data_IF_271126881878
#
_entry.id   IF_271126881878
#
_cell.length_a   1.000
_cell.length_b   1.000
_cell.length_c   1.000
_cell.angle_alpha   90.00
_cell.angle_beta   90.00
_cell.angle_gamma   90.00
#
_symmetry.space_group_name_H-M   'P 1'
#
loop_
_entity.id
_entity.type
_entity.pdbx_description
1 polymer ?
#
# COMPACT_ATOMS: atom_id res chain seq x y z
N UNK A 1 -17.57 2.65 16.63
CA UNK A 1 -17.00 3.73 16.80
C UNK A 1 -17.49 5.12 16.47
N UNK A 2 -17.98 5.46 17.72
CA UNK A 2 -19.25 6.02 18.31
C UNK A 2 -19.11 7.72 18.51
N UNK A 3 -18.16 7.87 18.72
CA UNK A 3 -16.89 9.63 18.96
C UNK A 3 -16.19 9.86 17.77
N UNK A 4 -16.78 10.91 17.21
CA UNK A 4 -15.99 11.67 16.15
C UNK A 4 -15.07 12.28 16.73
N UNK A 5 -14.04 13.20 16.54
CA UNK A 5 -12.97 14.20 16.75
C UNK A 5 -13.19 15.15 15.97
N UNK A 6 -13.48 16.13 17.13
CA UNK A 6 -13.90 17.35 16.75
C UNK A 6 -12.63 18.09 16.24
N UNK A 7 -11.63 18.16 15.93
CA UNK A 7 -10.67 18.40 15.32
C UNK A 7 -10.25 17.81 13.70
N UNK A 8 -10.30 16.63 14.08
CA UNK A 8 -9.54 15.87 12.64
C UNK A 8 -10.82 14.96 12.03
N UNK A 9 -12.55 15.24 12.72
CA UNK A 9 -13.51 14.48 12.37
C UNK A 9 -13.21 12.67 12.48
N UNK A 10 -11.81 12.32 12.63
CA UNK A 10 -11.81 11.24 12.49
C UNK A 10 -12.87 10.14 13.80
N UNK A 11 -12.95 8.95 13.20
CA UNK A 11 -14.14 8.04 14.27
C UNK A 11 -13.21 7.25 15.25
N UNK A 12 -13.06 7.54 16.33
CA UNK A 12 -12.43 6.83 17.82
C UNK A 12 -13.46 5.89 18.18
N UNK A 13 -12.45 5.15 19.03
CA UNK A 13 -12.32 3.90 19.33
C UNK A 13 -13.01 4.29 20.38
N UNK A 14 -13.96 3.29 21.49
CA UNK A 14 -14.55 3.43 22.41
C UNK A 14 -13.52 4.08 24.05
N UNK A 15 -12.34 3.35 24.24
CA UNK A 15 -11.26 3.88 25.03
C UNK A 15 -9.86 4.98 24.23
N UNK A 16 -10.02 4.85 23.55
CA UNK A 16 -9.23 6.06 22.97
C UNK A 16 -8.56 7.50 23.14
N UNK A 17 -7.76 7.71 23.69
CA UNK A 17 -6.98 8.61 24.35
C UNK A 17 -7.66 9.76 23.55
N UNK A 18 -7.53 11.25 24.80
CA UNK A 18 -7.60 12.83 23.99
C UNK A 18 -6.20 13.05 23.27
N UNK A 19 -6.28 12.34 22.06
CA UNK A 19 -4.79 13.14 21.07
C UNK A 19 -4.62 11.98 20.38
N UNK A 20 -4.92 10.66 20.39
CA UNK A 20 -4.25 9.74 19.59
C UNK A 20 -4.60 9.55 18.42
N UNK A 21 -5.64 10.40 17.46
CA UNK A 21 -6.24 10.70 16.74
C UNK A 21 -5.43 12.06 15.63
N UNK A 22 -4.94 12.71 16.60
CA UNK A 22 -4.54 14.62 15.63
C UNK A 22 -3.68 15.29 16.93
N UNK A 23 -2.69 14.38 18.11
CA UNK A 23 -2.56 15.13 19.47
C UNK A 23 -3.61 16.69 19.63
N UNK A 24 -4.89 16.42 19.62
CA UNK A 24 -5.69 17.31 20.14
C UNK A 24 -5.42 18.76 19.22
N UNK A 25 -5.91 18.14 18.06
CA UNK A 25 -6.04 19.35 16.94
C UNK A 25 -4.32 20.25 16.48
N UNK A 26 -3.25 19.68 17.10
CA UNK A 26 -1.52 19.45 16.56
C UNK A 26 -1.71 18.97 15.09
N UNK A 27 -2.04 18.33 14.72
CA UNK A 27 -1.64 17.26 13.42
C UNK A 27 -3.35 17.47 12.36
N UNK A 28 -2.65 18.19 11.43
CA UNK A 28 -3.52 18.75 10.12
C UNK A 28 -2.90 17.75 9.20
N UNK A 29 -4.25 16.87 9.04
CA UNK A 29 -3.96 15.78 7.62
C UNK A 29 -4.44 16.60 6.38
N UNK A 30 -3.57 16.46 5.53
CA UNK A 30 -3.63 16.85 3.99
C UNK A 30 -4.94 16.43 3.46
N UNK A 31 -6.25 16.73 2.29
CA UNK A 31 -7.04 15.89 2.12
C UNK A 31 -6.31 14.56 0.92
N UNK A 32 -6.76 13.70 1.20
CA UNK A 32 -6.49 11.97 0.35
C UNK A 32 -6.93 12.80 -1.40
N UNK A 33 -5.61 12.53 -1.91
CA UNK A 33 -5.48 12.82 -3.07
C UNK A 33 -7.07 11.65 -4.00
N UNK A 34 -8.24 12.23 -4.66
CA UNK A 34 -8.96 11.64 -5.08
C UNK A 34 -8.16 10.07 -6.12
N UNK A 35 -8.47 8.65 -5.96
CA UNK A 35 -8.22 7.63 -6.59
C UNK A 35 -8.60 8.23 -8.17
N UNK A 36 -7.58 7.23 -8.65
CA UNK A 36 -7.93 7.04 -10.44
C UNK A 36 -8.48 6.17 -10.55
N UNK A 37 -9.11 5.87 -11.44
CA UNK A 37 -10.34 5.10 -12.37
C UNK A 37 -9.41 3.87 -12.73
N UNK A 38 -9.55 2.74 -12.79
CA UNK A 38 -11.01 2.38 -12.38
C UNK A 38 -10.82 2.01 -10.82
N UNK A 39 -10.02 2.51 -10.06
CA UNK A 39 -10.07 2.02 -8.51
C UNK A 39 -10.23 2.95 -7.68
N UNK A 40 -11.11 4.27 -8.38
CA UNK A 40 -12.20 5.13 -7.13
C UNK A 40 -13.87 4.33 -7.71
N UNK A 41 -14.01 3.77 -8.92
CA UNK A 41 -15.28 2.87 -8.73
C UNK A 41 -15.50 1.95 -7.64
N UNK A 42 -13.96 1.06 -7.67
CA UNK A 42 -14.13 -0.24 -6.59
C UNK A 42 -14.41 0.26 -5.22
N UNK A 43 -13.84 1.44 -4.84
CA UNK A 43 -13.49 1.88 -3.87
C UNK A 43 -15.12 2.69 -3.37
N UNK A 44 -16.33 3.02 -4.49
CA UNK A 44 -17.34 3.83 -4.42
C UNK A 44 -17.95 2.87 -3.39
N UNK A 45 -18.67 2.08 -3.64
CA UNK A 45 -19.28 0.76 -2.87
C UNK A 45 -20.45 0.60 -3.46
N UNK A 46 -20.70 1.03 -4.54
CA UNK A 46 -22.44 1.48 -5.25
C UNK A 46 -22.42 0.07 -6.30
N UNK A 47 -21.54 -0.35 -6.92
CA UNK A 47 -21.62 -2.05 -7.87
C UNK A 47 -21.46 -3.25 -7.01
N UNK A 48 -21.95 -4.28 -7.90
CA UNK A 48 -22.03 -5.34 -6.87
C UNK A 48 -20.39 -5.71 -6.93
N UNK A 49 -19.62 -5.45 -7.96
CA UNK A 49 -18.03 -5.84 -8.07
C UNK A 49 -17.28 -5.10 -6.68
N UNK A 50 -17.50 -3.47 -6.50
CA UNK A 50 -17.09 -2.45 -5.80
C UNK A 50 -17.39 -3.40 -4.01
N UNK A 51 -18.67 -3.91 -4.07
CA UNK A 51 -19.04 -4.97 -2.82
C UNK A 51 -18.13 -5.65 -2.39
N UNK A 52 -17.77 -6.29 -3.13
CA UNK A 52 -16.61 -7.50 -3.48
C UNK A 52 -15.67 -6.95 -3.28
N UNK A 53 -14.70 -6.08 -4.01
CA UNK A 53 -13.58 -5.62 -3.78
C UNK A 53 -13.82 -5.38 -2.54
N UNK A 54 -13.95 -4.35 -2.40
CA UNK A 54 -14.26 -3.96 -0.38
C UNK A 54 -14.31 -5.13 0.76
N UNK A 55 -14.92 -6.27 0.44
CA UNK A 55 -15.09 -7.48 1.32
C UNK A 55 -13.94 -7.95 0.84
N UNK A 56 -13.02 -8.37 0.02
CA UNK A 56 -12.00 -9.19 -0.42
C UNK A 56 -10.85 -8.52 -0.94
N UNK A 57 -10.55 -7.37 -0.41
CA UNK A 57 -9.33 -6.13 -0.82
C UNK A 57 -7.99 -6.96 -0.47
N UNK A 58 -8.09 -7.86 0.82
CA UNK A 58 -6.82 -8.06 1.40
C UNK A 58 -6.58 -9.17 -0.08
N UNK A 59 -7.31 -10.35 -0.33
CA UNK A 59 -6.84 -11.18 -1.39
C UNK A 59 -6.65 -10.31 -2.70
N UNK A 60 -6.90 -9.82 -3.54
CA UNK A 60 -6.90 -8.50 -4.36
C UNK A 60 -5.29 -8.10 -3.90
N UNK A 61 -4.97 -7.83 -2.72
CA UNK A 61 -4.06 -6.90 -2.18
C UNK A 61 -2.88 -7.99 -2.64
N UNK A 62 -2.82 -9.17 -1.81
CA UNK A 62 -1.97 -9.99 -1.82
C UNK A 62 -1.90 -10.66 -3.73
N UNK A 63 -3.01 -10.78 -4.46
CA UNK A 63 -2.74 -11.09 -5.51
C UNK A 63 -2.11 -10.12 -6.67
N UNK A 64 -1.97 -8.99 -6.51
CA UNK A 64 -0.87 -7.75 -6.82
C UNK A 64 0.31 -8.02 -5.96
N UNK A 65 0.37 -8.65 -5.31
CA UNK A 65 1.88 -8.44 -4.59
C UNK A 65 3.00 -9.09 -5.56
N UNK A 66 2.40 -10.01 -6.36
CA UNK A 66 3.25 -10.96 -7.39
C UNK A 66 3.52 -10.11 -8.82
N UNK A 67 3.97 -9.27 -9.13
CA UNK A 67 3.41 -8.28 -10.17
C UNK A 67 4.94 -8.47 -11.18
N UNK A 68 5.99 -9.28 -10.71
CA UNK A 68 6.75 -9.92 -11.89
C UNK A 68 7.72 -10.77 -11.69
N UNK A 69 8.14 -12.11 -12.13
CA UNK A 69 9.43 -12.69 -11.45
C UNK A 69 10.54 -12.26 -12.44
N UNK A 70 11.17 -10.98 -11.91
CA UNK A 70 12.57 -10.47 -12.47
C UNK A 70 13.58 -11.77 -11.80
N UNK A 71 14.54 -12.52 -12.36
CA UNK A 71 15.64 -13.18 -12.56
C UNK A 71 16.81 -12.50 -12.85
N UNK A 72 18.05 -11.79 -12.44
CA UNK A 72 18.75 -11.38 -12.78
C UNK A 72 20.18 -12.67 -12.51
N UNK A 73 20.73 -12.88 -13.02
CA UNK A 73 21.49 -13.69 -13.20
C UNK A 73 22.54 -13.39 -13.58
N UNK A 74 23.87 -13.07 -12.00
CA UNK A 74 24.83 -12.56 -11.41
C UNK A 74 26.16 -14.19 -11.82
N UNK A 75 26.26 -13.65 -12.60
CA UNK A 75 27.74 -14.81 -12.92
C UNK A 75 29.01 -13.73 -12.65
N UNK A 76 29.57 -13.78 -11.13
CA UNK A 76 30.70 -13.33 -10.93
C UNK A 76 31.84 -13.92 -11.79
N UNK A 77 32.59 -14.00 -12.81
CA UNK A 77 33.35 -14.86 -13.00
C UNK A 77 34.84 -14.39 -11.78
N UNK A 78 34.92 -14.58 -10.96
CA UNK A 78 36.59 -15.14 -10.34
C UNK A 78 37.89 -15.50 -11.58
N UNK A 79 38.56 -14.87 -11.24
CA UNK A 79 40.05 -14.56 -12.02
C UNK A 79 40.22 -16.07 -12.14
N UNK A 80 40.26 -17.19 -11.61
CA UNK A 80 40.77 -18.30 -10.90
C UNK A 80 40.21 -19.43 -12.06
N UNK A 81 39.05 -19.49 -12.27
CA UNK A 81 38.21 -20.68 -13.85
C UNK A 81 37.43 -21.44 -12.63
N UNK A 82 37.45 -21.62 -11.50
CA UNK A 82 36.47 -22.39 -10.97
C UNK A 82 35.92 -21.91 -9.80
N UNK A 83 34.36 -22.18 -9.93
CA UNK A 83 33.23 -22.22 -9.11
C UNK A 83 32.21 -20.92 -9.64
N UNK A 84 30.79 -21.59 -9.99
CA UNK A 84 30.41 -20.67 -10.33
C UNK A 84 29.07 -21.10 -9.64
N UNK A 85 28.88 -19.60 -7.93
CA UNK A 85 27.38 -19.48 -7.51
C UNK A 85 26.65 -18.56 -8.26
N UNK A 86 25.84 -19.47 -8.93
CA UNK A 86 24.64 -18.67 -9.50
C UNK A 86 24.05 -17.67 -8.39
N UNK A 87 23.88 -16.99 -7.83
CA UNK A 87 22.89 -16.28 -6.89
C UNK A 87 21.97 -15.71 -7.70
N UNK A 88 20.85 -15.86 -7.75
CA UNK A 88 19.32 -15.06 -7.68
C UNK A 88 19.17 -13.97 -7.15
N UNK A 89 18.73 -12.76 -7.42
CA UNK A 89 18.26 -11.65 -6.94
C UNK A 89 17.13 -11.29 -7.42
N UNK A 90 16.18 -11.87 -6.41
CA UNK A 90 14.80 -11.81 -6.24
C UNK A 90 13.96 -10.69 -5.51
N UNK A 91 13.80 -9.83 -6.50
CA UNK A 91 13.40 -8.34 -6.49
C UNK A 91 11.09 -8.48 -6.21
N UNK A 92 10.63 -7.64 -5.64
CA UNK A 92 9.83 -7.78 -5.02
C UNK A 92 8.51 -6.46 -5.40
N UNK A 93 7.98 -5.90 -6.01
CA UNK A 93 7.11 -4.49 -5.71
C UNK A 93 5.87 -5.02 -4.93
N UNK A 94 5.32 -4.24 -3.62
CA UNK A 94 4.13 -4.01 -3.08
C UNK A 94 3.32 -3.09 -4.21
N UNK A 95 2.68 -2.93 -4.15
CA UNK A 95 1.49 -1.78 -4.33
C UNK A 95 0.93 -1.75 -3.00
N UNK A 96 2.31 -0.50 -2.20
CA UNK A 96 1.31 0.47 -1.69
C UNK A 96 1.42 1.07 -2.22
N UNK A 97 0.27 2.21 -2.52
CA UNK A 97 0.04 3.62 -2.83
C UNK A 97 0.97 4.41 -3.00
N UNK A 98 1.68 3.66 -4.26
CA UNK A 98 2.72 4.93 -4.56
C UNK A 98 2.09 6.02 -5.48
N UNK A 99 1.27 7.24 -4.53
CA UNK A 99 1.10 8.42 -5.66
C UNK A 99 2.38 8.85 -6.26
N UNK A 100 2.86 9.05 -7.19
CA UNK A 100 4.02 9.65 -7.79
C UNK A 100 4.81 10.48 -6.75
N UNK A 101 5.94 9.72 -7.00
CA UNK A 101 6.92 10.86 -6.86
C UNK A 101 7.71 10.35 -8.30
N UNK A 102 6.96 11.15 -9.04
CA UNK A 102 8.28 11.73 -9.99
C UNK A 102 9.07 12.79 -9.47
N UNK A 103 10.63 12.64 -8.94
CA UNK A 103 11.29 13.55 -8.89
C UNK A 103 12.64 13.08 -8.68
N UNK A 104 12.83 13.48 -10.32
CA UNK A 104 14.37 13.03 -11.26
C UNK A 104 14.46 12.05 -11.87
#
# INVERSE_FOLDING_TARGET
MDKICQYCQALKFRNETIGMCCASGKVVLAPLPIPPEPLKSFLAGESDDSKLFLRKTRKFNSCFQMTSFGATKICDLTSDGNNFVTTFKIQMTVWIWKTHVSHM
#
